data_IF_056347920927
#
_entry.id   IF_056347920927
#
_cell.length_a   1.000
_cell.length_b   1.000
_cell.length_c   1.000
_cell.angle_alpha   90.00
_cell.angle_beta   90.00
_cell.angle_gamma   90.00
#
_symmetry.space_group_name_H-M   'P 1'
#
loop_
_entity.id
_entity.type
_entity.pdbx_description
1 polymer ?
#
# COMPACT_ATOMS: atom_id res chain seq x y z
N UNK A 1 -27.65 -1.44 39.02
CA UNK A 1 -27.87 -2.51 37.44
C UNK A 1 -28.79 -3.07 37.60
N UNK A 2 -29.90 -2.57 36.57
CA UNK A 2 -31.41 -3.05 36.52
C UNK A 2 -30.82 -5.06 36.40
N UNK A 3 -31.57 -5.88 36.99
CA UNK A 3 -31.76 -7.31 36.81
C UNK A 3 -32.98 -7.45 35.45
N UNK A 4 -32.37 -7.66 34.84
CA UNK A 4 -33.34 -8.56 33.65
C UNK A 4 -33.86 -9.58 33.66
N UNK A 5 -35.16 -9.69 33.68
CA UNK A 5 -35.83 -11.13 33.83
C UNK A 5 -36.06 -11.98 33.31
N UNK A 6 -35.68 -13.39 33.54
CA UNK A 6 -35.54 -14.67 33.12
C UNK A 6 -36.45 -15.04 31.37
N UNK A 7 -37.34 -14.26 31.53
CA UNK A 7 -38.62 -13.83 30.03
C UNK A 7 -37.51 -12.99 29.10
N UNK A 8 -37.15 -12.32 29.74
CA UNK A 8 -36.17 -11.33 28.56
C UNK A 8 -34.79 -11.98 28.47
N UNK A 9 -33.96 -12.78 28.75
CA UNK A 9 -33.06 -13.38 28.39
C UNK A 9 -32.92 -14.01 27.94
N UNK A 10 -34.19 -14.81 27.86
CA UNK A 10 -34.78 -15.91 26.76
C UNK A 10 -35.16 -15.53 25.63
N UNK A 11 -35.74 -14.77 25.58
CA UNK A 11 -36.60 -14.14 24.47
C UNK A 11 -35.42 -12.61 23.87
N UNK A 12 -34.38 -12.51 24.09
CA UNK A 12 -33.60 -12.18 23.39
C UNK A 12 -33.13 -12.74 22.10
N UNK A 13 -33.19 -13.80 21.93
CA UNK A 13 -33.03 -14.48 20.99
C UNK A 13 -33.60 -13.65 19.42
N UNK A 14 -34.89 -14.10 19.84
CA UNK A 14 -36.27 -13.85 19.05
C UNK A 14 -36.04 -12.06 18.83
N UNK A 15 -35.44 -11.54 19.27
CA UNK A 15 -35.75 -10.08 19.18
C UNK A 15 -34.55 -9.48 18.42
N UNK A 16 -33.57 -10.44 19.06
CA UNK A 16 -32.07 -10.04 18.08
C UNK A 16 -32.61 -10.56 16.43
N UNK A 17 -32.83 -11.67 16.30
CA UNK A 17 -33.01 -12.38 15.01
C UNK A 17 -34.11 -11.22 14.39
N UNK A 18 -35.33 -11.01 14.65
CA UNK A 18 -35.96 -10.08 13.98
C UNK A 18 -35.27 -8.34 13.72
N UNK A 19 -34.55 -8.07 14.62
CA UNK A 19 -33.70 -6.91 14.61
C UNK A 19 -33.15 -6.95 13.63
N UNK A 20 -32.42 -8.08 13.19
CA UNK A 20 -31.28 -8.46 12.49
C UNK A 20 -32.41 -8.77 10.98
N UNK A 21 -33.63 -8.78 10.96
CA UNK A 21 -33.89 -9.08 9.52
C UNK A 21 -34.34 -7.93 9.40
N UNK A 22 -34.91 -6.73 10.27
CA UNK A 22 -35.03 -5.22 9.85
C UNK A 22 -34.20 -4.53 9.55
N UNK A 23 -32.60 -5.04 10.02
CA UNK A 23 -31.70 -4.17 9.92
C UNK A 23 -31.16 -4.05 8.31
N UNK A 24 -31.46 -5.29 6.90
CA UNK A 24 -31.50 -4.71 5.96
C UNK A 24 -33.30 -5.29 4.79
N UNK A 25 -33.98 -5.08 5.98
CA UNK A 25 -35.22 -4.91 4.75
C UNK A 25 -35.87 -3.71 4.78
N UNK A 26 -36.57 -3.34 3.74
CA UNK A 26 -37.21 -1.90 4.04
C UNK A 26 -38.80 -2.41 4.21
N UNK A 27 -39.30 -1.55 4.73
CA UNK A 27 -40.85 -1.44 5.41
C UNK A 27 -41.62 -1.39 4.11
N UNK A 28 -41.39 -1.11 2.83
CA UNK A 28 -42.13 -0.62 2.02
C UNK A 28 -40.99 -0.63 0.58
N UNK A 29 -41.67 -1.04 -0.18
CA UNK A 29 -40.67 -0.78 -2.01
C UNK A 29 -41.47 -0.21 -2.45
N UNK A 30 -41.62 1.51 -3.16
CA UNK A 30 -42.18 2.24 -3.63
C UNK A 30 -41.54 1.85 -5.33
N UNK A 31 -42.26 1.62 -6.44
CA UNK A 31 -41.51 1.44 -7.75
C UNK A 31 -41.77 2.78 -8.73
N UNK A 32 -40.39 3.75 -7.99
CA UNK A 32 -40.73 4.72 -9.11
C UNK A 32 -39.99 4.74 -10.36
N UNK A 33 -40.49 5.13 -11.58
CA UNK A 33 -40.18 5.33 -12.84
C UNK A 33 -39.11 5.63 -13.37
N UNK A 34 -38.68 6.59 -12.38
CA UNK A 34 -37.24 7.50 -13.00
C UNK A 34 -36.35 6.80 -12.36
N UNK A 35 -36.07 6.43 -11.21
CA UNK A 35 -35.36 6.08 -10.39
C UNK A 35 -34.70 4.68 -11.02
N UNK A 36 -35.98 3.89 -11.95
CA UNK A 36 -35.94 2.80 -12.59
C UNK A 36 -35.10 2.98 -14.10
N UNK A 37 -35.52 4.18 -14.91
CA UNK A 37 -34.73 4.57 -16.01
C UNK A 37 -33.24 5.19 -15.69
N UNK A 38 -32.93 5.48 -14.20
CA UNK A 38 -31.80 6.07 -14.10
C UNK A 38 -30.99 4.59 -14.16
N UNK A 39 -31.38 4.05 -13.40
CA UNK A 39 -30.94 2.21 -13.26
C UNK A 39 -30.48 1.68 -14.41
N UNK A 40 -31.54 2.14 -15.32
CA UNK A 40 -31.60 1.15 -16.43
C UNK A 40 -30.22 1.70 -17.77
N UNK A 41 -30.15 3.18 -17.31
CA UNK A 41 -29.41 4.19 -18.24
C UNK A 41 -28.24 4.47 -17.84
N UNK A 42 -28.03 4.43 -16.36
CA UNK A 42 -26.69 5.39 -15.80
C UNK A 42 -26.10 3.95 -15.16
N UNK A 43 -25.23 3.30 -16.11
CA UNK A 43 -24.71 2.48 -16.03
C UNK A 43 -23.12 2.79 -15.36
N UNK A 44 -22.56 3.93 -16.29
CA UNK A 44 -21.71 4.31 -16.20
C UNK A 44 -21.37 5.09 -14.43
N UNK A 45 -22.57 5.66 -14.56
CA UNK A 45 -22.22 6.07 -12.59
C UNK A 45 -22.41 5.17 -11.81
N UNK A 46 -22.96 3.99 -11.62
CA UNK A 46 -23.19 2.57 -11.39
C UNK A 46 -21.13 1.96 -11.60
N UNK A 47 -20.65 2.27 -12.07
CA UNK A 47 -19.25 1.54 -12.25
C UNK A 47 -18.28 2.48 -11.52
N UNK A 48 -18.38 3.93 -11.84
CA UNK A 48 -17.87 4.91 -11.24
C UNK A 48 -18.07 4.66 -9.47
N UNK A 49 -19.05 4.27 -9.14
CA UNK A 49 -20.10 4.10 -7.41
C UNK A 49 -19.08 3.62 -7.00
N UNK A 50 -19.30 2.00 -7.80
CA UNK A 50 -18.57 0.72 -7.46
C UNK A 50 -17.04 1.06 -7.16
N UNK A 51 -16.15 1.58 -7.87
CA UNK A 51 -14.92 2.29 -8.34
C UNK A 51 -14.62 2.92 -6.68
N UNK A 52 -15.75 4.10 -6.54
CA UNK A 52 -15.06 4.44 -5.57
C UNK A 52 -15.79 4.39 -4.11
N UNK A 53 -16.25 3.36 -3.79
CA UNK A 53 -16.69 2.27 -2.73
C UNK A 53 -15.31 1.48 -2.60
N UNK A 54 -15.38 1.01 -3.56
CA UNK A 54 -13.57 -0.02 -3.28
C UNK A 54 -12.73 0.99 -3.42
N UNK A 55 -12.83 2.05 -3.50
CA UNK A 55 -11.50 2.81 -3.05
C UNK A 55 -11.16 3.22 -1.74
N UNK A 56 -12.81 3.33 -1.18
CA UNK A 56 -13.14 4.44 0.45
C UNK A 56 -13.06 2.53 1.40
N UNK A 57 -13.46 1.65 0.57
CA UNK A 57 -13.01 0.34 1.64
C UNK A 57 -11.92 -0.24 1.55
N UNK A 58 -10.80 0.02 0.98
CA UNK A 58 -9.24 -0.02 1.02
C UNK A 58 -9.23 1.37 2.19
N UNK A 59 -9.17 2.18 1.63
CA UNK A 59 -8.88 3.85 2.57
C UNK A 59 -9.06 3.22 4.10
N UNK A 60 -10.14 3.08 3.96
CA UNK A 60 -10.68 2.39 5.73
C UNK A 60 -9.89 1.30 5.97
N UNK A 61 -10.01 0.04 5.40
CA UNK A 61 -8.62 -1.08 5.71
C UNK A 61 -7.41 -0.70 6.12
N UNK A 62 -7.23 0.09 5.61
CA UNK A 62 -5.35 0.86 5.42
C UNK A 62 -5.48 1.77 6.72
N UNK A 63 -6.52 2.42 7.01
CA UNK A 63 -6.84 3.35 8.55
C UNK A 63 -6.77 2.67 9.28
N UNK A 64 -7.75 1.61 9.70
CA UNK A 64 -7.63 0.51 10.72
C UNK A 64 -6.66 -0.05 10.82
N UNK A 65 -5.77 -0.37 9.81
CA UNK A 65 -4.89 -1.39 9.88
C UNK A 65 -3.12 -0.45 10.29
N UNK A 66 -3.07 0.91 9.88
CA UNK A 66 -2.13 1.88 10.75
C UNK A 66 -2.63 2.12 11.74
N UNK A 67 -3.81 2.07 12.81
CA UNK A 67 -4.12 1.74 13.85
C UNK A 67 -3.85 1.12 14.64
N UNK A 68 -4.08 -0.21 13.93
CA UNK A 68 -3.78 -1.43 14.70
C UNK A 68 -2.23 -1.63 14.87
N UNK A 69 -1.17 -1.25 14.05
CA UNK A 69 -0.20 -1.45 13.99
C UNK A 69 0.33 -0.42 14.93
N UNK A 70 -0.08 0.99 14.74
CA UNK A 70 0.46 2.13 16.46
C UNK A 70 -0.32 1.59 17.80
N UNK A 71 -0.93 0.62 17.83
CA UNK A 71 -1.09 -0.05 19.05
C UNK A 71 -0.37 -1.03 19.08
N UNK A 72 -0.13 -2.33 18.34
CA UNK A 72 1.25 -2.64 18.74
C UNK A 72 2.15 -2.45 19.19
N UNK A 73 2.81 -1.05 18.01
CA UNK A 73 3.91 -0.83 18.61
C UNK A 73 4.18 0.07 20.10
N UNK A 74 2.83 0.35 20.54
CA UNK A 74 2.60 1.17 21.85
C UNK A 74 2.88 -0.17 22.82
N UNK A 75 1.99 -1.17 22.82
CA UNK A 75 2.17 -2.20 23.55
C UNK A 75 3.26 -2.62 23.73
N UNK A 76 4.23 -2.58 22.87
CA UNK A 76 5.51 -3.68 22.56
C UNK A 76 6.70 -2.78 23.36
N UNK A 77 6.69 -1.51 22.85
CA UNK A 77 7.32 -0.30 24.07
C UNK A 77 6.58 -0.64 25.04
N UNK A 78 5.54 -0.23 25.84
CA UNK A 78 5.51 -0.98 27.20
C UNK A 78 5.45 -2.04 27.78
N UNK A 79 6.15 -3.32 27.19
CA UNK A 79 6.36 -4.58 27.02
C UNK A 79 7.50 -4.55 27.54
N UNK A 80 8.48 -4.09 26.63
CA UNK A 80 9.64 -3.89 26.92
C UNK A 80 10.03 -2.35 27.88
N UNK A 81 9.92 -1.64 27.92
CA UNK A 81 9.74 -1.36 29.53
C UNK A 81 9.36 -1.22 30.39
N UNK A 82 8.41 -2.24 30.94
CA UNK A 82 8.03 -3.40 32.09
C UNK A 82 9.53 -4.05 32.19
N UNK A 83 9.70 -4.95 31.30
CA UNK A 83 11.24 -6.09 31.03
C UNK A 83 12.24 -5.26 31.72
N UNK A 84 12.46 -3.92 30.98
CA UNK A 84 13.57 -3.25 31.32
C UNK A 84 13.66 -3.09 33.28
N UNK A 85 12.74 -2.45 33.17
CA UNK A 85 12.22 -2.18 34.99
C UNK A 85 12.59 -3.43 35.56
N UNK A 86 11.75 -4.19 35.28
CA UNK A 86 12.27 -5.93 36.08
C UNK A 86 13.87 -6.20 36.02
N UNK A 87 14.23 -6.21 34.91
CA UNK A 87 15.38 -6.64 34.89
C UNK A 87 16.45 -5.57 35.81
N UNK A 88 16.51 -4.11 35.93
CA UNK A 88 16.72 -3.54 36.59
C UNK A 88 16.70 -3.26 38.20
N UNK A 89 15.16 -4.03 38.28
CA UNK A 89 14.72 -4.60 39.98
C UNK A 89 15.78 -5.27 40.60
N UNK A 90 15.83 -6.45 39.83
CA UNK A 90 16.43 -7.42 39.65
C UNK A 90 18.37 -7.16 40.18
N UNK A 91 18.81 -6.64 39.22
CA UNK A 91 19.86 -6.21 38.94
C UNK A 91 20.69 -5.61 40.04
N UNK A 92 19.57 -4.47 40.81
CA UNK A 92 19.44 -3.22 41.97
C UNK A 92 19.66 -4.73 43.39
N UNK A 93 18.78 -5.45 43.34
CA UNK A 93 18.28 -6.44 44.22
C UNK A 93 19.76 -7.06 44.41
N UNK A 94 20.48 -7.55 43.18
CA UNK A 94 21.41 -8.82 43.23
C UNK A 94 22.45 -7.50 44.01
N UNK A 95 23.03 -6.32 43.21
CA UNK A 95 23.94 -5.83 44.15
C UNK A 95 23.91 -5.04 45.52
N UNK A 96 23.17 -5.70 46.15
CA UNK A 96 22.74 -5.88 47.55
C UNK A 96 22.44 -4.14 48.29
N UNK A 97 22.23 -3.23 47.28
CA UNK A 97 21.75 -1.94 47.49
C UNK A 97 20.20 -1.33 47.87
N UNK A 98 19.77 -2.54 48.12
CA UNK A 98 18.22 -2.67 48.42
C UNK A 98 18.19 -2.29 49.35
N UNK A 99 18.44 -1.21 50.18
CA UNK A 99 17.49 -0.76 51.33
C UNK A 99 16.11 0.03 51.48
N UNK A 100 15.53 -1.43 52.07
CA UNK A 100 13.53 -0.71 52.35
C UNK A 100 13.17 0.09 51.12
N UNK A 101 11.92 -0.20 50.84
CA UNK A 101 10.62 0.12 50.75
C UNK A 101 9.39 -0.86 50.44
N UNK A 102 9.37 -1.59 50.84
CA UNK A 102 8.19 -2.38 51.24
C UNK A 102 7.09 -1.71 51.73
N UNK A 103 5.91 -0.75 50.90
CA UNK A 103 5.32 0.32 51.46
C UNK A 103 5.04 0.99 50.18
N UNK A 104 3.93 1.06 49.95
CA UNK A 104 3.05 2.13 48.97
C UNK A 104 2.74 1.90 47.47
N UNK A 105 1.88 1.60 47.24
CA UNK A 105 0.91 1.45 46.03
C UNK A 105 0.80 2.92 45.27
N UNK A 106 1.98 3.90 44.56
CA UNK A 106 1.50 4.96 44.11
C UNK A 106 1.60 4.87 42.92
N UNK A 107 -0.16 4.82 42.46
CA UNK A 107 -0.11 5.04 41.23
C UNK A 107 0.17 5.61 40.31
N UNK A 108 1.29 6.13 39.67
CA UNK A 108 2.11 6.93 39.03
C UNK A 108 1.28 6.43 37.55
N UNK A 109 0.31 7.20 37.81
CA UNK A 109 -0.66 7.82 36.41
C UNK A 109 0.80 8.28 34.86
N UNK A 110 1.49 7.89 34.48
CA UNK A 110 1.57 7.85 33.60
C UNK A 110 0.78 8.69 32.65
N UNK A 111 0.68 10.02 32.50
CA UNK A 111 -0.30 10.78 31.59
C UNK A 111 -0.07 9.95 30.06
N UNK A 112 -1.10 9.74 29.61
CA UNK A 112 -0.22 9.57 28.16
C UNK A 112 -0.21 10.91 27.83
N UNK A 113 1.34 11.27 27.15
CA UNK A 113 1.43 12.69 26.94
C UNK A 113 0.70 13.28 25.33
N UNK A 114 -0.37 14.47 25.92
CA UNK A 114 -0.72 15.34 25.20
C UNK A 114 0.34 15.03 23.85
N UNK A 115 -0.23 14.92 22.73
CA UNK A 115 0.46 15.34 21.45
C UNK A 115 0.45 16.84 21.53
N UNK A 116 1.12 17.77 21.34
CA UNK A 116 1.61 19.01 21.47
C UNK A 116 1.50 18.77 19.91
N UNK A 117 0.63 19.27 19.02
CA UNK A 117 0.77 18.99 17.62
C UNK A 117 1.33 20.34 17.74
N UNK A 118 2.70 20.21 17.53
CA UNK A 118 4.18 21.00 17.18
C UNK A 118 3.62 21.09 15.71
N UNK A 119 2.65 21.98 15.04
CA UNK A 119 2.84 22.50 14.20
C UNK A 119 3.85 22.93 13.73
N UNK A 120 5.23 22.37 13.25
CA UNK A 120 6.30 22.90 12.88
C UNK A 120 5.75 22.88 11.39
N UNK A 121 5.28 24.28 10.53
CA UNK A 121 5.52 24.31 9.57
C UNK A 121 6.48 24.00 8.59
N UNK A 122 6.58 23.02 8.15
CA UNK A 122 7.54 22.08 7.37
C UNK A 122 7.77 23.29 6.47
N UNK A 123 9.04 23.70 7.12
CA UNK A 123 9.63 25.35 6.13
C UNK A 123 10.23 24.86 4.83
N UNK A 124 10.31 23.86 3.97
CA UNK A 124 10.96 23.68 2.52
C UNK A 124 12.20 22.97 3.09
N UNK A 125 12.66 22.31 2.23
CA UNK A 125 14.55 21.57 2.40
C UNK A 125 15.29 23.35 1.99
N UNK A 126 15.88 23.96 2.92
CA UNK A 126 16.52 24.79 2.52
C UNK A 126 17.40 24.44 1.46
N UNK A 127 17.61 25.34 0.04
CA UNK A 127 17.84 25.31 -1.12
C UNK A 127 19.63 25.59 -0.62
N UNK A 128 19.75 26.15 -0.20
CA UNK A 128 20.98 27.07 0.48
C UNK A 128 22.09 25.91 1.60
N UNK A 129 21.50 24.84 1.35
CA UNK A 129 22.22 23.53 1.85
C UNK A 129 23.64 23.08 1.21
N UNK A 130 24.40 23.71 0.93
CA UNK A 130 25.89 23.94 0.21
C UNK A 130 26.31 22.65 1.06
N UNK A 131 26.89 21.13 0.54
CA UNK A 131 27.46 20.64 0.25
C UNK A 131 28.81 20.49 1.70
N UNK A 132 27.82 20.05 2.51
CA UNK A 132 28.65 19.52 4.19
C UNK A 132 29.18 18.59 4.21
N UNK A 133 29.21 18.05 2.85
CA UNK A 133 30.28 16.52 2.49
C UNK A 133 30.66 16.69 0.88
N UNK A 134 30.61 18.00 0.27
CA UNK A 134 30.91 18.03 -1.27
C UNK A 134 30.18 17.27 -1.99
N UNK A 135 28.85 16.55 -1.84
CA UNK A 135 28.12 15.76 -2.81
C UNK A 135 27.30 16.40 -3.56
N UNK A 136 27.15 16.68 -4.78
CA UNK A 136 26.69 17.28 -5.71
C UNK A 136 24.83 16.86 -5.74
N UNK A 137 23.98 17.78 -5.68
CA UNK A 137 22.97 16.73 -6.27
C UNK A 137 22.48 15.73 -7.10
N UNK A 138 21.53 15.58 -7.42
CA UNK A 138 21.65 13.95 -8.45
C UNK A 138 21.44 14.62 -9.43
N UNK A 139 20.35 15.58 -9.94
CA UNK A 139 20.76 16.15 -11.41
C UNK A 139 21.68 17.07 -11.35
N UNK A 140 21.88 17.69 -12.76
CA UNK A 140 22.52 18.50 -13.25
C UNK A 140 22.31 19.76 -13.16
N UNK A 141 22.54 20.63 -12.37
CA UNK A 141 22.18 22.07 -12.46
C UNK A 141 22.63 23.16 -13.41
N UNK A 142 21.97 23.61 -14.97
CA UNK A 142 22.49 24.63 -15.48
C UNK A 142 21.60 25.89 -15.12
N UNK A 143 22.61 27.21 -15.02
CA UNK A 143 21.79 28.79 -15.13
C UNK A 143 22.42 29.38 -16.51
N UNK A 144 20.96 29.38 -16.81
CA UNK A 144 21.33 30.30 -18.34
C UNK A 144 20.83 31.48 -17.78
N UNK A 145 21.33 32.77 -18.61
CA UNK A 145 21.27 33.96 -18.34
C UNK A 145 20.65 34.73 -19.59
N UNK A 146 19.68 35.11 -19.72
CA UNK A 146 19.41 35.97 -21.09
C UNK A 146 19.43 37.42 -20.83
N UNK A 147 19.87 37.82 -22.14
CA UNK A 147 19.75 39.21 -22.43
C UNK A 147 19.21 40.37 -21.58
N UNK A 148 17.57 40.00 -20.63
CA UNK A 148 16.87 41.06 -19.97
C UNK A 148 17.28 40.57 -18.39
N UNK A 149 18.43 39.90 -18.61
CA UNK A 149 19.03 39.45 -17.26
C UNK A 149 18.24 38.84 -15.68
N UNK A 150 17.42 38.10 -17.08
CA UNK A 150 16.70 37.20 -16.20
C UNK A 150 17.55 35.73 -16.06
N UNK A 151 17.46 35.13 -15.00
CA UNK A 151 17.68 33.78 -14.96
C UNK A 151 16.99 32.72 -14.49
N UNK A 152 17.59 31.66 -15.20
CA UNK A 152 16.51 30.08 -15.24
C UNK A 152 17.62 29.32 -14.82
N UNK A 153 17.29 28.50 -13.88
CA UNK A 153 17.93 27.39 -13.16
C UNK A 153 16.94 25.99 -14.17
N UNK A 154 18.22 25.65 -14.73
CA UNK A 154 17.70 24.23 -15.41
C UNK A 154 18.21 22.90 -15.13
N UNK A 155 17.03 21.82 -14.49
CA UNK A 155 17.32 20.87 -13.64
C UNK A 155 17.22 19.95 -15.20
N UNK A 156 18.34 19.39 -15.92
CA UNK A 156 17.65 17.74 -16.96
C UNK A 156 17.76 17.03 -16.03
N UNK A 157 16.81 16.37 -16.80
CA UNK A 157 16.59 14.75 -15.82
C UNK A 157 17.71 13.94 -15.76
N UNK A 158 18.90 13.85 -16.41
CA UNK A 158 19.98 13.34 -16.57
C UNK A 158 20.89 13.16 -15.00
N UNK A 159 21.48 12.12 -14.59
CA UNK A 159 21.83 11.35 -13.47
C UNK A 159 23.35 12.31 -13.29
N UNK A 160 24.21 13.21 -12.13
CA UNK A 160 24.82 13.59 -12.53
C UNK A 160 26.64 12.22 -12.15
N UNK A 161 27.48 13.18 -12.18
CA UNK A 161 28.41 11.81 -12.01
C UNK A 161 28.86 11.00 -10.91
N UNK A 162 28.11 11.63 -9.56
CA UNK A 162 27.86 11.28 -8.76
C UNK A 162 27.13 10.04 -7.81
N UNK A 163 26.47 9.38 -9.56
CA UNK A 163 25.48 8.28 -8.70
C UNK A 163 26.24 7.09 -8.71
N UNK A 164 27.60 6.95 -9.02
CA UNK A 164 28.38 5.60 -8.43
C UNK A 164 28.56 5.87 -6.60
N UNK A 165 28.55 6.70 -6.17
CA UNK A 165 28.76 7.30 -5.14
C UNK A 165 27.39 7.51 -3.95
N UNK A 166 26.51 7.79 -4.51
CA UNK A 166 25.25 7.63 -4.06
C UNK A 166 24.80 6.08 -4.22
N UNK A 167 24.90 5.53 -4.88
CA UNK A 167 24.70 4.15 -4.90
C UNK A 167 25.66 2.85 -4.29
N UNK A 168 26.72 3.53 -3.62
CA UNK A 168 28.08 2.60 -2.44
C UNK A 168 27.53 3.56 -1.35
N UNK A 169 26.73 4.63 -1.25
CA UNK A 169 26.69 5.33 0.07
C UNK A 169 25.11 4.46 0.77
N UNK A 170 24.25 4.04 -0.34
CA UNK A 170 23.34 3.35 -0.05
C UNK A 170 23.12 1.77 -0.21
N UNK A 171 24.62 1.29 -0.07
CA UNK A 171 24.54 0.13 -0.39
C UNK A 171 24.08 -0.66 -1.81
N UNK A 172 23.82 0.24 -2.52
CA UNK A 172 23.32 -0.54 -3.53
C UNK A 172 24.48 -0.90 -4.79
N UNK A 173 24.86 -2.07 -5.58
CA UNK A 173 25.59 -2.33 -6.30
C UNK A 173 24.83 -2.56 -7.67
N UNK A 174 25.20 -1.29 -8.42
CA UNK A 174 25.40 -1.19 -9.40
C UNK A 174 24.91 -2.12 -10.79
N UNK A 175 26.06 -2.78 -11.13
CA UNK A 175 26.57 -4.23 -11.76
C UNK A 175 25.70 -5.11 -11.54
N UNK A 176 25.27 -5.39 -10.47
CA UNK A 176 23.90 -6.45 -10.53
C UNK A 176 22.42 -5.60 -10.69
N UNK A 177 22.21 -4.91 -10.75
CA UNK A 177 20.94 -3.97 -10.79
C UNK A 177 20.10 -4.26 -11.83
N UNK A 178 20.95 -4.24 -13.24
CA UNK A 178 20.40 -4.94 -14.53
C UNK A 178 19.84 -6.22 -14.37
N UNK A 179 20.33 -7.58 -13.54
CA UNK A 179 20.32 -8.54 -13.73
C UNK A 179 19.15 -9.09 -13.09
N UNK A 180 18.93 -7.85 -11.48
CA UNK A 180 17.58 -8.20 -10.65
C UNK A 180 16.50 -7.81 -11.51
N UNK A 181 16.85 -6.25 -12.27
CA UNK A 181 15.33 -5.96 -13.01
C UNK A 181 14.94 -7.02 -14.11
N UNK A 182 15.84 -7.91 -14.65
CA UNK A 182 15.50 -8.76 -15.62
C UNK A 182 14.63 -9.74 -14.84
N UNK A 183 15.29 -10.81 -13.49
CA UNK A 183 15.05 -11.92 -12.50
C UNK A 183 13.35 -11.05 -12.40
N UNK A 184 13.47 -9.96 -12.32
CA UNK A 184 11.69 -9.22 -11.47
C UNK A 184 10.98 -9.25 -12.77
N UNK A 185 11.25 -8.75 -13.78
CA UNK A 185 10.28 -9.17 -15.09
C UNK A 185 9.67 -10.45 -15.27
N UNK A 186 10.68 -11.29 -15.64
CA UNK A 186 10.52 -12.86 -15.91
C UNK A 186 9.68 -12.97 -14.54
N UNK A 187 9.65 -12.68 -13.10
CA UNK A 187 9.22 -13.49 -12.18
C UNK A 187 7.62 -12.87 -12.03
N UNK A 188 7.70 -11.06 -12.78
CA UNK A 188 6.17 -11.37 -12.81
C UNK A 188 5.55 -11.14 -14.04
N UNK A 189 6.16 -11.82 -15.32
CA UNK A 189 5.67 -12.46 -16.73
C UNK A 189 5.00 -13.75 -15.75
N UNK A 190 5.87 -14.49 -15.18
CA UNK A 190 5.67 -16.15 -14.85
C UNK A 190 4.12 -15.86 -13.96
N UNK A 191 4.36 -14.78 -13.28
CA UNK A 191 2.79 -14.73 -11.84
C UNK A 191 1.90 -14.17 -13.19
N UNK A 192 2.02 -13.18 -13.84
CA UNK A 192 0.96 -12.89 -14.63
C UNK A 192 0.30 -14.12 -15.50
N UNK A 193 1.25 -14.90 -15.97
CA UNK A 193 0.79 -16.15 -16.56
C UNK A 193 0.16 -17.09 -16.09
N UNK A 194 0.59 -17.60 -14.52
CA UNK A 194 0.14 -18.48 -13.38
C UNK A 194 -1.76 -17.69 -13.47
N UNK A 195 -1.56 -16.09 -13.30
CA UNK A 195 -2.60 -15.79 -12.69
C UNK A 195 -4.13 -15.89 -14.06
N UNK A 196 -3.56 -16.11 -14.86
CA UNK A 196 -4.26 -16.59 -16.79
C UNK A 196 -4.46 -14.90 -17.10
N UNK A 197 -3.74 -13.91 -16.68
CA UNK A 197 -3.62 -12.43 -17.32
C UNK A 197 -3.00 -12.08 -18.55
N UNK A 198 -2.29 -13.30 -18.65
CA UNK A 198 -1.27 -13.02 -20.11
C UNK A 198 -2.16 -12.67 -21.65
N UNK A 199 -2.79 -13.40 -21.63
CA UNK A 199 -3.82 -13.62 -22.57
C UNK A 199 -4.71 -12.73 -23.21
N UNK A 200 -4.20 -10.95 -23.16
CA UNK A 200 -5.26 -10.24 -24.41
C UNK A 200 -5.79 -11.43 -25.11
N UNK A 201 -6.46 -10.98 -25.24
CA UNK A 201 -7.36 -12.05 -26.16
C UNK A 201 -7.02 -11.72 -27.54
N UNK A 202 -6.31 -13.05 -28.06
CA UNK A 202 -5.92 -12.67 -29.48
C UNK A 202 -7.57 -13.16 -30.41
N UNK A 203 -7.10 -11.69 -31.46
CA UNK A 203 -8.54 -11.78 -32.43
C UNK A 203 -8.61 -12.65 -32.88
N UNK A 204 -10.11 -13.24 -33.12
CA UNK A 204 -10.27 -14.42 -33.90
C UNK A 204 -10.08 -14.39 -35.07
N UNK A 205 -9.05 -14.93 -35.72
CA UNK A 205 -8.19 -14.99 -37.08
C UNK A 205 -9.82 -15.42 -38.02
N UNK A 206 -10.32 -13.88 -38.53
CA UNK A 206 -11.93 -15.02 -39.54
C UNK A 206 -10.85 -15.27 -40.79
N UNK A 207 -12.30 -16.74 -40.38
CA UNK A 207 -11.72 -17.73 -41.45
C UNK A 207 -11.08 -17.22 -43.33
N UNK A 208 -9.75 -17.27 -43.50
CA UNK A 208 -9.30 -16.44 -44.60
C UNK A 208 -9.03 -17.74 -45.37
N UNK A 209 -9.18 -18.12 -46.49
CA UNK A 209 -8.43 -19.10 -47.30
C UNK A 209 -6.87 -18.45 -47.53
N UNK A 210 -6.14 -19.19 -47.18
CA UNK A 210 -4.41 -19.62 -47.43
C UNK A 210 -4.33 -18.58 -48.62
N UNK A 211 -3.50 -17.91 -48.67
CA UNK A 211 -3.10 -16.78 -49.79
C UNK A 211 -2.14 -17.64 -50.31
N UNK A 212 -1.76 -17.82 -51.92
CA UNK A 212 -1.48 -18.55 -52.88
C UNK A 212 0.28 -18.18 -51.90
N UNK A 213 0.97 -17.54 -51.31
CA UNK A 213 2.07 -17.91 -50.62
C UNK A 213 1.95 -19.23 -49.68
N UNK A 214 1.02 -19.34 -48.85
CA UNK A 214 1.15 -19.79 -47.49
C UNK A 214 0.43 -21.53 -48.26
N UNK A 215 -0.15 -21.36 -49.37
CA UNK A 215 -0.56 -22.48 -49.90
C UNK A 215 0.48 -23.29 -50.72
N UNK A 216 1.71 -22.74 -51.45
CA UNK A 216 2.83 -23.06 -51.61
C UNK A 216 3.80 -23.56 -50.76
N UNK A 217 3.83 -23.05 -49.52
CA UNK A 217 4.84 -23.25 -48.62
C UNK A 217 4.55 -24.63 -47.68
N UNK A 218 2.68 -24.54 -47.68
CA UNK A 218 1.87 -25.85 -47.10
C UNK A 218 2.94 -26.63 -47.54
N UNK A 219 2.00 -26.63 -49.47
CA UNK A 219 2.56 -27.95 -50.36
C UNK A 219 4.02 -28.44 -50.25
N UNK A 220 4.80 -27.29 -49.73
CA UNK A 220 6.63 -27.48 -50.18
C UNK A 220 6.48 -28.87 -48.59
N UNK A 221 5.70 -28.27 -47.09
CA UNK A 221 6.13 -28.74 -46.23
C UNK A 221 5.31 -30.22 -46.22
N UNK A 222 4.52 -30.08 -47.31
CA UNK A 222 3.42 -31.85 -47.33
C UNK A 222 4.61 -32.97 -48.06
N UNK A 223 5.17 -32.33 -48.91
CA UNK A 223 6.03 -32.70 -50.08
C UNK A 223 7.62 -33.54 -49.21
N UNK A 224 7.66 -32.52 -48.56
CA UNK A 224 8.85 -32.78 -47.64
C UNK A 224 9.04 -33.95 -47.02
N UNK A 225 7.78 -33.61 -45.98
CA UNK A 225 7.37 -34.95 -45.19
C UNK A 225 7.30 -36.46 -45.69
N UNK A 226 6.08 -35.88 -46.85
CA UNK A 226 6.08 -37.33 -47.75
C UNK A 226 7.60 -37.95 -48.25
N UNK A 227 8.38 -37.11 -48.61
CA UNK A 227 9.82 -37.60 -49.44
C UNK A 227 10.67 -38.32 -47.64
N UNK A 228 10.05 -37.94 -46.83
CA UNK A 228 10.70 -38.39 -45.60
C UNK A 228 10.48 -39.40 -44.80
N UNK A 229 9.48 -39.97 -45.46
CA UNK A 229 8.99 -41.31 -44.89
C UNK A 229 9.32 -42.34 -46.66
#
# INVERSE_FOLDING_TARGET
MVRQSNREILSKGKNYVQKQAKKFGADEVTFDRDSRLEYLTGFHKRKVERQKKAQEFAKEQERQNKIEERRKLREQRKQDAEEQFTKFKNSMKEVGDYIGSDGEDESLRVQPGENSDNEGSWTGFSDDGDSTNGVKPILKRTRDVYDDDTQVDIEPLEPNDNFEYLARANNVRLERSEKILDESIDRAAKYAKFLGMDDKPKKKKKFRYLTKAERRENQRKANSNKRRK
#
